data_IF_939808038365
#
_entry.id   IF_939808038365
#
_cell.length_a   1.000
_cell.length_b   1.000
_cell.length_c   1.000
_cell.angle_alpha   90.00
_cell.angle_beta   90.00
_cell.angle_gamma   90.00
#
_symmetry.space_group_name_H-M   'P 1'
#
loop_
_entity.id
_entity.type
_entity.pdbx_description
1 polymer ?
#
# COMPACT_ATOMS: atom_id res chain seq x y z
N UNK A 1 37.65 24.33 41.25
CA UNK A 1 37.03 25.67 41.81
C UNK A 1 35.63 24.82 41.36
N UNK A 2 34.97 24.89 42.38
CA UNK A 2 33.34 24.27 42.28
C UNK A 2 32.68 25.78 41.97
N UNK A 3 32.06 25.59 41.03
CA UNK A 3 31.21 27.02 40.57
C UNK A 3 29.53 26.71 40.90
N UNK A 4 29.08 27.52 41.38
CA UNK A 4 27.94 27.85 41.64
C UNK A 4 26.84 28.35 40.69
N UNK A 5 26.44 27.45 39.83
CA UNK A 5 24.91 27.94 38.72
C UNK A 5 24.43 29.27 39.52
N UNK A 6 24.02 30.31 38.65
CA UNK A 6 23.21 31.12 39.02
C UNK A 6 21.77 30.90 38.52
N UNK A 7 20.71 30.60 39.30
CA UNK A 7 19.25 29.98 39.66
C UNK A 7 18.25 31.50 39.23
N UNK A 8 18.79 32.57 38.70
CA UNK A 8 17.53 33.28 39.02
C UNK A 8 16.48 32.84 37.60
N UNK A 9 14.87 32.74 38.21
CA UNK A 9 14.27 32.33 36.90
C UNK A 9 13.52 33.68 36.60
N UNK A 10 13.90 34.60 37.51
CA UNK A 10 13.15 36.08 37.35
C UNK A 10 13.74 37.10 36.43
N UNK A 11 14.51 37.08 35.37
CA UNK A 11 15.15 37.30 34.62
C UNK A 11 14.15 37.40 33.29
N UNK A 12 13.69 39.22 32.83
CA UNK A 12 13.21 39.49 31.91
C UNK A 12 13.94 39.35 30.82
N UNK A 13 13.77 38.61 29.87
CA UNK A 13 14.88 38.71 28.46
C UNK A 13 13.42 39.17 27.12
N UNK A 14 13.65 39.85 26.47
CA UNK A 14 13.19 40.59 25.47
C UNK A 14 13.37 39.84 23.83
N UNK A 15 13.00 38.91 23.67
CA UNK A 15 13.65 38.23 22.70
C UNK A 15 12.37 37.58 21.58
N UNK A 16 12.68 37.94 19.99
CA UNK A 16 11.72 37.15 19.33
C UNK A 16 11.86 35.98 19.14
N UNK A 17 10.79 34.94 19.08
CA UNK A 17 10.74 33.51 18.91
C UNK A 17 11.53 33.25 17.66
N UNK A 18 11.57 34.09 16.81
CA UNK A 18 12.48 33.74 15.30
C UNK A 18 13.79 33.78 16.02
N UNK A 19 14.49 34.29 16.31
CA UNK A 19 15.64 34.44 17.11
C UNK A 19 16.59 33.63 17.96
N UNK A 20 15.47 32.98 18.50
CA UNK A 20 15.79 31.44 19.56
C UNK A 20 15.90 30.12 18.41
N UNK A 21 15.18 30.22 17.36
CA UNK A 21 15.94 28.91 16.28
C UNK A 21 16.81 29.42 15.65
N UNK A 22 18.30 28.08 15.68
CA UNK A 22 19.27 28.23 14.49
C UNK A 22 19.16 28.30 13.66
N UNK A 23 19.24 28.86 12.59
CA UNK A 23 19.37 29.38 11.43
C UNK A 23 19.64 27.62 10.49
N UNK A 24 20.46 27.00 11.00
CA UNK A 24 20.51 25.75 10.42
C UNK A 24 20.19 24.18 11.37
N UNK A 25 18.43 24.83 12.11
CA UNK A 25 17.57 23.47 12.26
C UNK A 25 16.46 23.12 11.10
N UNK A 26 16.66 21.91 11.28
CA UNK A 26 16.25 21.34 10.73
C UNK A 26 14.41 21.81 9.79
N UNK A 27 13.84 22.30 10.94
CA UNK A 27 12.57 22.85 10.70
C UNK A 27 12.69 23.79 10.27
N UNK A 28 13.43 24.89 10.07
CA UNK A 28 13.56 26.06 9.10
C UNK A 28 13.64 25.52 7.56
N UNK A 29 14.61 24.86 7.32
CA UNK A 29 15.02 24.04 6.19
C UNK A 29 13.91 23.63 5.83
N UNK A 30 13.06 22.89 6.35
CA UNK A 30 11.48 22.22 5.74
C UNK A 30 10.87 23.45 5.38
N UNK A 31 10.45 24.53 6.44
CA UNK A 31 9.69 25.80 6.39
C UNK A 31 10.70 26.65 5.11
N UNK A 32 11.27 26.42 4.48
CA UNK A 32 11.76 27.40 3.20
C UNK A 32 11.56 26.96 2.74
N UNK A 33 11.89 24.66 2.27
CA UNK A 33 11.82 24.05 0.85
C UNK A 33 10.20 23.92 0.40
N UNK A 34 9.40 23.61 1.40
CA UNK A 34 8.09 23.72 1.33
C UNK A 34 7.03 24.60 1.60
N UNK A 35 6.17 24.99 0.52
CA UNK A 35 5.54 25.97 0.43
C UNK A 35 4.10 25.44 0.81
N UNK A 36 3.91 25.39 2.25
CA UNK A 36 2.55 25.09 3.05
C UNK A 36 1.19 25.61 2.28
N UNK A 37 1.33 27.10 1.97
CA UNK A 37 0.18 27.37 1.30
C UNK A 37 -0.78 26.89 0.06
N UNK A 38 -0.30 25.78 -0.40
CA UNK A 38 -0.53 25.22 -1.25
C UNK A 38 -1.83 24.27 -0.74
N UNK A 39 -1.47 23.68 0.93
CA UNK A 39 -2.30 23.08 1.46
C UNK A 39 -3.83 23.59 1.60
N UNK A 40 -4.05 24.98 1.46
CA UNK A 40 -5.13 25.46 1.49
C UNK A 40 -5.98 25.43 0.34
N UNK A 41 -5.82 25.32 -0.70
CA UNK A 41 -6.01 25.23 -1.86
C UNK A 41 -6.63 23.44 -2.07
N UNK A 42 -6.26 22.85 -1.24
CA UNK A 42 -6.25 21.54 -1.73
C UNK A 42 -7.71 21.42 0.07
N UNK A 43 -7.69 22.19 0.83
CA UNK A 43 -8.40 21.37 1.61
C UNK A 43 -9.67 22.22 1.81
N UNK A 44 -9.60 23.43 1.13
CA UNK A 44 -10.56 24.73 1.38
C UNK A 44 -12.00 24.46 0.45
N UNK A 45 -12.26 23.26 -0.32
CA UNK A 45 -13.46 22.90 -0.35
C UNK A 45 -14.45 21.68 0.56
N UNK A 46 -13.48 21.26 1.81
CA UNK A 46 -13.60 20.52 3.03
C UNK A 46 -14.25 21.52 4.01
N UNK A 47 -14.56 22.86 3.75
CA UNK A 47 -14.54 23.77 4.76
C UNK A 47 -15.61 24.62 4.44
N UNK A 48 -16.53 25.06 5.20
CA UNK A 48 -18.18 26.22 4.79
C UNK A 48 -16.95 27.78 5.11
N UNK A 49 -17.64 28.01 4.01
CA UNK A 49 -17.24 29.42 4.13
C UNK A 49 -18.06 30.68 5.70
N UNK A 50 -19.18 30.25 5.58
CA UNK A 50 -20.32 31.14 6.12
C UNK A 50 -20.78 30.68 7.62
N UNK A 51 -20.31 29.04 7.89
CA UNK A 51 -20.90 28.64 9.45
C UNK A 51 -19.61 28.17 10.36
N UNK A 52 -20.37 27.97 11.19
CA UNK A 52 -19.06 26.95 12.44
C UNK A 52 -18.40 27.53 13.51
N UNK A 53 -17.99 27.51 13.96
CA UNK A 53 -16.61 27.85 14.89
C UNK A 53 -15.60 27.71 13.96
N UNK A 54 -14.74 29.01 14.20
CA UNK A 54 -13.50 29.07 13.64
C UNK A 54 -12.83 27.98 13.33
N UNK A 55 -12.05 27.33 12.61
CA UNK A 55 -11.27 25.55 12.69
C UNK A 55 -9.73 26.37 12.84
N UNK A 56 -9.22 25.26 13.35
CA UNK A 56 -7.90 25.08 13.53
C UNK A 56 -7.32 25.43 11.83
N UNK A 57 -6.41 26.13 12.12
CA UNK A 57 -5.60 26.04 10.64
C UNK A 57 -5.17 25.08 10.02
N UNK A 58 -5.83 24.62 8.71
CA UNK A 58 -5.22 23.11 7.97
C UNK A 58 -3.59 23.04 7.96
N UNK A 59 -3.21 23.68 7.49
CA UNK A 59 -1.67 24.15 7.54
C UNK A 59 -0.95 23.52 8.77
N UNK A 60 -1.72 24.07 10.64
CA UNK A 60 -0.95 23.78 11.55
C UNK A 60 -1.10 22.10 11.85
N UNK A 61 -2.30 21.83 11.07
CA UNK A 61 -2.95 20.70 11.99
C UNK A 61 -1.89 19.59 10.69
N UNK A 62 -0.98 19.35 9.64
CA UNK A 62 -0.53 18.97 8.83
C UNK A 62 0.87 19.13 9.36
N UNK A 63 1.66 20.15 9.89
CA UNK A 63 2.87 20.30 10.46
C UNK A 63 2.60 19.51 11.47
N UNK A 64 1.94 19.20 12.56
CA UNK A 64 1.69 18.77 13.86
C UNK A 64 2.10 17.41 13.66
N UNK A 65 1.52 16.73 12.54
CA UNK A 65 1.52 15.41 12.10
C UNK A 65 3.03 14.97 11.67
N UNK A 66 2.94 16.05 10.83
CA UNK A 66 4.39 16.16 9.94
C UNK A 66 6.01 15.64 11.43
N UNK A 67 5.69 17.00 12.51
CA UNK A 67 6.66 16.64 13.50
C UNK A 67 6.13 15.25 14.25
N UNK A 68 5.41 15.03 14.36
CA UNK A 68 4.97 13.64 15.05
C UNK A 68 5.84 12.32 14.29
N UNK A 69 5.64 12.36 13.03
CA UNK A 69 6.95 11.42 12.05
C UNK A 69 8.19 11.75 12.02
N UNK A 70 8.65 13.19 11.66
CA UNK A 70 9.45 13.48 11.73
C UNK A 70 10.64 13.01 13.14
N UNK A 71 10.05 13.74 14.03
CA UNK A 71 10.98 12.92 15.35
C UNK A 71 10.19 11.74 16.00
N UNK A 72 9.67 10.91 15.49
CA UNK A 72 9.52 9.64 16.11
C UNK A 72 8.48 9.84 17.08
N UNK A 73 7.47 10.70 17.27
CA UNK A 73 6.58 10.73 18.23
C UNK A 73 5.63 9.96 18.80
N UNK A 74 5.83 8.62 19.53
CA UNK A 74 4.75 7.84 19.45
C UNK A 74 3.55 8.06 19.61
N UNK A 75 2.78 9.03 19.68
CA UNK A 75 1.45 9.53 19.56
C UNK A 75 1.30 11.44 19.36
N UNK A 76 -0.23 11.62 18.94
CA UNK A 76 -1.07 12.42 18.55
C UNK A 76 -0.49 13.65 20.01
N UNK A 77 -0.88 12.62 20.97
CA UNK A 77 -1.19 13.41 22.48
C UNK A 77 0.24 13.67 22.85
N UNK A 78 1.42 12.75 22.94
CA UNK A 78 2.61 12.97 23.11
C UNK A 78 3.47 14.35 22.56
N UNK A 79 3.12 14.11 21.03
CA UNK A 79 3.30 15.73 20.12
C UNK A 79 2.47 16.86 20.85
N UNK A 80 1.42 16.96 21.13
CA UNK A 80 0.90 18.21 21.73
C UNK A 80 1.23 18.30 22.57
N UNK A 81 1.25 17.54 23.64
CA UNK A 81 2.57 18.00 24.86
C UNK A 81 3.97 18.48 24.51
N UNK A 82 4.71 18.14 23.52
CA UNK A 82 6.13 18.39 23.13
C UNK A 82 5.73 19.82 22.31
N UNK A 83 5.02 20.34 21.40
CA UNK A 83 4.73 21.06 20.76
C UNK A 83 4.47 22.32 21.88
N UNK A 84 3.74 22.05 22.93
CA UNK A 84 3.35 23.59 24.15
C UNK A 84 4.36 23.57 24.83
N UNK A 85 5.64 22.31 24.25
CA UNK A 85 6.94 23.38 25.85
C UNK A 85 7.57 23.45 24.66
N UNK A 86 7.95 23.45 23.66
CA UNK A 86 9.42 23.19 22.36
C UNK A 86 9.30 24.94 21.68
N UNK A 87 9.86 25.40 21.74
CA UNK A 87 10.15 26.89 21.35
C UNK A 87 10.78 26.49 19.93
N UNK A 88 10.90 25.51 19.20
CA UNK A 88 11.15 24.90 17.66
C UNK A 88 9.92 24.98 16.90
N UNK A 89 8.85 23.77 17.99
CA UNK A 89 7.40 23.03 17.46
C UNK A 89 6.69 24.71 17.21
N UNK A 90 6.63 25.36 18.58
CA UNK A 90 6.35 26.88 18.31
C UNK A 90 6.16 27.63 17.16
N UNK A 91 7.60 27.66 17.02
CA UNK A 91 7.88 28.67 16.03
C UNK A 91 7.46 27.93 14.32
N UNK A 92 7.61 26.46 14.03
CA UNK A 92 7.64 26.22 12.92
C UNK A 92 5.66 25.93 13.16
N UNK A 93 5.04 25.93 13.82
CA UNK A 93 3.31 26.08 13.79
C UNK A 93 2.78 27.48 13.73
N UNK A 94 3.70 28.89 13.89
CA UNK A 94 3.29 29.99 13.71
C UNK A 94 3.05 30.27 14.96
N UNK A 95 2.90 29.27 16.16
CA UNK A 95 2.09 30.16 17.73
C UNK A 95 3.57 31.10 18.45
N UNK A 96 2.82 31.74 19.01
CA UNK A 96 3.74 32.80 20.15
C UNK A 96 3.96 31.80 21.53
N UNK A 97 4.99 31.93 22.24
CA UNK A 97 5.08 31.57 23.48
C UNK A 97 4.13 31.02 24.27
N UNK A 98 2.98 31.98 24.45
CA UNK A 98 1.90 32.19 25.32
C UNK A 98 0.74 31.66 24.57
N UNK A 99 0.66 31.11 23.31
CA UNK A 99 -0.27 31.02 22.71
C UNK A 99 -0.74 29.69 23.24
N UNK A 100 -2.36 29.44 23.31
CA UNK A 100 -2.83 27.66 23.57
C UNK A 100 -2.56 27.24 22.11
N UNK A 101 -1.80 25.88 21.88
CA UNK A 101 -1.54 24.92 20.89
C UNK A 101 -2.63 24.11 20.57
N UNK A 102 -2.81 23.31 19.19
CA UNK A 102 -4.12 23.06 19.39
C UNK A 102 -3.99 21.25 20.08
N UNK A 103 -5.53 21.23 20.33
CA UNK A 103 -5.41 19.46 21.24
C UNK A 103 -5.53 18.64 20.45
N UNK A 104 -4.64 17.25 20.67
CA UNK A 104 -4.14 16.10 20.08
C UNK A 104 -6.02 15.56 19.29
N UNK A 105 -7.24 15.82 20.28
CA UNK A 105 -8.07 15.42 19.55
C UNK A 105 -8.54 15.89 18.55
N UNK A 106 -8.62 17.74 18.64
CA UNK A 106 -8.45 18.09 17.06
C UNK A 106 -8.03 18.08 16.20
N UNK A 107 -6.71 17.32 16.26
CA UNK A 107 -5.86 16.98 15.18
C UNK A 107 -6.58 15.57 14.65
N UNK A 108 -6.53 14.76 15.86
CA UNK A 108 -7.19 13.35 15.20
C UNK A 108 -9.14 13.56 14.72
N UNK A 109 -9.60 14.51 15.29
CA UNK A 109 -11.01 14.59 14.68
C UNK A 109 -10.81 15.10 12.74
N UNK A 110 -9.80 15.73 12.52
CA UNK A 110 -9.68 16.23 11.15
C UNK A 110 -9.31 15.40 10.45
N UNK A 111 -8.04 14.66 10.43
CA UNK A 111 -7.66 13.38 10.14
C UNK A 111 -8.50 12.51 9.87
N UNK A 112 -9.08 11.92 10.67
CA UNK A 112 -10.60 10.84 10.64
C UNK A 112 -12.10 11.52 9.86
N UNK A 113 -12.31 12.53 9.74
CA UNK A 113 -13.80 12.46 9.77
C UNK A 113 -13.54 13.96 8.13
N UNK A 114 -12.49 14.29 8.35
CA UNK A 114 -12.43 16.15 7.00
C UNK A 114 -11.59 15.37 5.89
N UNK A 115 -10.45 15.59 6.34
CA UNK A 115 -9.32 14.83 5.44
C UNK A 115 -9.50 13.54 4.91
N UNK A 116 -10.12 13.65 3.82
CA UNK A 116 -10.29 12.38 3.70
C UNK A 116 -9.34 11.67 3.10
N UNK A 117 -8.98 10.57 2.20
CA UNK A 117 -8.00 9.57 1.86
C UNK A 117 -7.83 9.87 0.27
N UNK A 118 -8.46 10.86 -0.64
CA UNK A 118 -8.02 11.25 -1.49
C UNK A 118 -7.20 13.14 -1.45
N UNK A 119 -7.89 13.58 -0.21
CA UNK A 119 -7.11 14.39 0.54
C UNK A 119 -5.36 14.33 0.86
N UNK A 120 -5.21 13.28 1.55
CA UNK A 120 -3.96 12.74 1.68
C UNK A 120 -2.76 12.39 0.56
N UNK A 121 -3.73 11.69 -0.67
CA UNK A 121 -3.24 11.33 -1.46
C UNK A 121 -3.10 12.33 -2.30
N UNK A 122 -3.44 13.62 -2.78
CA UNK A 122 -3.17 15.07 -3.18
C UNK A 122 -1.98 15.88 -2.43
N UNK A 123 -1.88 16.00 -1.11
CA UNK A 123 -0.61 16.09 -0.34
C UNK A 123 0.91 15.07 -0.81
N UNK A 124 0.42 13.81 -0.91
CA UNK A 124 1.22 13.08 -1.32
C UNK A 124 2.18 13.11 -2.27
N UNK A 125 1.16 13.26 -2.94
CA UNK A 125 1.22 13.39 -5.15
C UNK A 125 2.30 15.11 -4.55
N UNK A 126 1.66 16.07 -4.22
CA UNK A 126 2.46 17.49 -4.34
C UNK A 126 3.67 16.91 -3.73
N UNK A 127 3.97 16.54 -2.61
CA UNK A 127 5.24 16.32 -2.46
C UNK A 127 6.15 15.45 -3.09
N UNK A 128 5.97 14.41 -3.87
CA UNK A 128 6.81 14.24 -4.94
C UNK A 128 6.90 14.66 -5.89
N UNK A 129 6.16 15.60 -6.36
CA UNK A 129 6.38 16.57 -7.61
C UNK A 129 7.80 17.50 -6.81
N UNK A 130 7.26 18.10 -6.00
CA UNK A 130 8.59 19.05 -5.61
C UNK A 130 9.99 17.63 -5.47
N UNK A 131 9.83 16.82 -4.85
CA UNK A 131 10.97 16.17 -4.87
C UNK A 131 11.37 15.64 -6.31
N UNK A 132 10.39 15.25 -7.48
CA UNK A 132 10.98 15.04 -8.77
C UNK A 132 11.30 16.34 -9.24
N UNK A 133 11.09 18.09 -9.38
CA UNK A 133 11.52 19.12 -9.61
C UNK A 133 13.03 19.37 -9.46
N UNK A 134 12.97 19.07 -7.86
CA UNK A 134 14.58 18.92 -6.90
C UNK A 134 15.36 18.33 -7.96
N UNK A 135 14.92 17.08 -8.64
CA UNK A 135 15.66 16.13 -9.39
C UNK A 135 15.95 14.73 -8.71
N UNK A 136 15.77 14.24 -7.38
CA UNK A 136 15.96 13.56 -6.66
C UNK A 136 15.58 12.38 -6.62
N UNK A 137 13.92 12.23 -7.65
CA UNK A 137 13.67 11.21 -8.25
C UNK A 137 14.24 10.43 -9.18
N UNK A 138 14.19 9.05 -9.56
CA UNK A 138 15.04 8.08 -10.54
C UNK A 138 13.68 6.99 -10.32
N UNK A 139 12.59 7.14 -11.36
CA UNK A 139 11.91 5.91 -11.36
C UNK A 139 11.68 4.92 -12.23
N UNK A 140 12.81 5.14 -13.30
CA UNK A 140 12.96 3.74 -14.37
C UNK A 140 12.89 2.52 -13.52
N UNK A 141 13.23 2.28 -12.52
CA UNK A 141 13.40 1.17 -12.09
C UNK A 141 12.99 1.44 -10.63
N UNK A 142 11.72 0.38 -10.14
CA UNK A 142 10.94 0.94 -9.28
C UNK A 142 10.97 -0.88 -8.47
N UNK A 143 10.83 -0.48 -7.10
CA UNK A 143 10.99 -1.73 -5.58
C UNK A 143 9.73 -2.09 -5.25
N UNK A 144 8.93 -2.92 -5.05
CA UNK A 144 7.60 -3.31 -4.86
C UNK A 144 7.78 -4.43 -3.66
N UNK A 145 7.28 -3.68 -2.76
CA UNK A 145 7.15 -4.72 -1.20
C UNK A 145 6.14 -4.61 -0.51
N UNK A 146 6.04 -5.46 0.46
CA UNK A 146 4.43 -5.67 1.11
C UNK A 146 4.83 -5.48 2.74
N UNK A 147 4.57 -4.53 3.14
CA UNK A 147 4.95 -4.00 5.14
C UNK A 147 3.82 -4.23 5.37
N UNK A 148 3.63 -5.43 6.72
CA UNK A 148 2.73 -6.16 7.98
C UNK A 148 2.77 -4.47 8.90
N UNK A 149 1.16 -3.71 8.97
CA UNK A 149 1.25 -3.01 9.86
C UNK A 149 -0.04 -3.47 11.34
N UNK A 150 0.08 -3.79 12.32
CA UNK A 150 -0.35 -4.24 13.40
C UNK A 150 -1.78 -2.82 13.34
N UNK A 151 -2.59 -3.63 12.98
CA UNK A 151 -3.83 -2.94 13.68
C UNK A 151 -4.15 -2.96 15.01
N UNK A 152 -5.27 -1.98 15.54
CA UNK A 152 -5.15 -1.64 16.56
C UNK A 152 -6.42 -1.93 17.07
N UNK A 153 -6.32 -3.27 16.96
CA UNK A 153 -7.77 -4.67 17.33
C UNK A 153 -7.68 -5.48 18.08
N UNK A 154 -8.47 -5.52 18.66
CA UNK A 154 -8.89 -6.32 19.78
C UNK A 154 -9.21 -7.86 19.39
N UNK A 155 -7.96 -8.63 19.74
CA UNK A 155 -7.47 -10.41 19.07
C UNK A 155 -8.68 -10.77 19.98
N UNK A 156 -9.23 -11.13 20.86
CA UNK A 156 -10.15 -11.38 21.46
C UNK A 156 -11.63 -11.67 20.80
N UNK A 157 -12.06 -10.01 20.05
CA UNK A 157 -13.12 -9.81 19.97
C UNK A 157 -12.95 -9.80 18.28
N UNK A 158 -13.57 -11.46 17.89
CA UNK A 158 -13.80 -11.74 16.34
C UNK A 158 -15.30 -11.86 16.37
N UNK A 159 -15.68 -11.81 14.94
CA UNK A 159 -16.36 -12.86 14.33
C UNK A 159 -16.06 -13.62 12.93
N UNK A 160 -16.54 -14.34 12.65
CA UNK A 160 -16.45 -15.19 11.26
C UNK A 160 -17.45 -14.44 10.19
N UNK A 161 -16.99 -14.33 8.95
CA UNK A 161 -17.62 -13.71 8.03
C UNK A 161 -17.71 -14.68 6.54
N UNK A 162 -18.93 -15.03 6.07
CA UNK A 162 -18.47 -15.52 4.75
C UNK A 162 -18.40 -14.52 3.67
N UNK A 163 -17.43 -14.74 2.57
CA UNK A 163 -17.31 -13.65 0.98
C UNK A 163 -17.05 -14.37 0.55
N UNK A 164 -17.49 -13.54 -0.77
CA UNK A 164 -17.71 -14.39 -1.97
C UNK A 164 -15.99 -14.98 -2.28
N UNK A 165 -15.31 -15.94 -2.82
CA UNK A 165 -13.87 -16.26 -3.61
C UNK A 165 -13.93 -15.11 -4.68
N UNK A 166 -13.13 -14.08 -4.73
CA UNK A 166 -12.28 -13.60 -5.50
C UNK A 166 -11.61 -14.16 -6.64
N UNK A 167 -11.00 -15.19 -6.74
CA UNK A 167 -10.23 -15.75 -7.71
C UNK A 167 -10.94 -16.21 -8.66
N UNK A 168 -11.84 -15.44 -9.17
CA UNK A 168 -12.49 -15.70 -10.53
C UNK A 168 -12.31 -14.71 -11.88
N UNK A 169 -11.18 -13.97 -11.60
CA UNK A 169 -11.51 -12.66 -12.69
C UNK A 169 -10.69 -13.18 -13.73
N UNK A 170 -9.10 -13.67 -13.33
CA UNK A 170 -8.41 -14.52 -13.99
C UNK A 170 -8.75 -15.82 -14.81
N UNK A 171 -9.86 -16.99 -13.98
CA UNK A 171 -10.42 -17.60 -14.74
C UNK A 171 -11.64 -17.60 -15.65
N UNK A 172 -11.99 -16.28 -15.73
CA UNK A 172 -13.07 -15.45 -16.43
C UNK A 172 -12.47 -15.40 -17.78
N UNK A 173 -11.57 -14.44 -17.51
CA UNK A 173 -10.31 -13.60 -18.76
C UNK A 173 -9.81 -15.14 -19.63
N UNK A 174 -9.45 -16.10 -18.76
CA UNK A 174 -8.54 -16.89 -19.27
C UNK A 174 -9.78 -17.66 -20.38
N UNK A 175 -10.84 -17.83 -19.98
CA UNK A 175 -11.78 -18.52 -20.38
C UNK A 175 -12.67 -17.75 -21.65
N UNK A 176 -12.94 -16.20 -21.54
CA UNK A 176 -12.94 -15.26 -22.78
C UNK A 176 -11.51 -15.49 -23.85
N UNK A 177 -10.51 -15.72 -23.32
CA UNK A 177 -9.25 -15.96 -24.75
C UNK A 177 -9.30 -16.99 -25.48
N UNK A 178 -9.55 -17.89 -24.21
CA UNK A 178 -10.10 -19.07 -25.07
C UNK A 178 -11.20 -19.74 -25.58
N UNK A 179 -12.01 -19.21 -25.48
CA UNK A 179 -13.32 -19.18 -26.71
C UNK A 179 -13.37 -18.69 -27.23
N UNK A 180 -12.61 -17.21 -27.08
CA UNK A 180 -12.37 -16.43 -28.70
C UNK A 180 -11.63 -16.99 -29.63
N UNK A 181 -10.35 -18.21 -28.92
CA UNK A 181 -9.43 -18.86 -30.05
C UNK A 181 -10.38 -19.52 -30.64
N UNK A 182 -10.99 -20.34 -30.00
CA UNK A 182 -12.30 -21.30 -30.77
C UNK A 182 -12.91 -20.93 -31.13
N UNK A 183 -13.57 -20.03 -30.72
CA UNK A 183 -14.58 -19.20 -32.14
C UNK A 183 -13.86 -18.89 -33.75
N UNK A 184 -12.30 -18.41 -33.42
CA UNK A 184 -11.15 -18.16 -34.68
C UNK A 184 -11.11 -19.37 -35.39
N UNK A 185 -11.34 -20.78 -34.47
CA UNK A 185 -10.78 -22.15 -35.14
C UNK A 185 -12.09 -22.63 -35.72
N UNK A 186 -13.29 -22.15 -35.48
CA UNK A 186 -14.51 -22.89 -35.26
C UNK A 186 -14.88 -23.87 -34.56
N UNK A 187 -14.32 -23.77 -33.38
CA UNK A 187 -14.92 -24.85 -32.55
C UNK A 187 -15.83 -24.07 -31.52
N UNK A 188 -16.85 -25.16 -31.21
CA UNK A 188 -17.79 -23.92 -30.51
C UNK A 188 -17.02 -23.60 -28.89
N UNK A 189 -17.30 -22.79 -28.27
CA UNK A 189 -17.10 -22.08 -26.67
C UNK A 189 -17.28 -23.15 -25.85
N UNK A 190 -16.54 -23.21 -24.77
CA UNK A 190 -16.71 -24.05 -23.82
C UNK A 190 -18.34 -23.20 -22.60
N UNK A 191 -19.31 -23.76 -22.77
CA UNK A 191 -20.07 -23.29 -21.65
C UNK A 191 -19.52 -23.59 -20.19
N UNK A 192 -19.97 -22.47 -19.49
CA UNK A 192 -19.66 -21.90 -17.79
C UNK A 192 -19.86 -23.29 -17.00
N UNK A 193 -20.03 -24.34 -17.78
CA UNK A 193 -20.66 -25.48 -17.24
C UNK A 193 -19.38 -26.69 -17.12
N UNK A 194 -18.47 -26.45 -18.33
CA UNK A 194 -17.36 -27.55 -18.93
C UNK A 194 -16.12 -27.27 -17.99
N UNK A 195 -16.42 -27.85 -17.05
CA UNK A 195 -14.33 -28.03 -16.25
C UNK A 195 -13.42 -28.32 -17.45
N UNK A 196 -12.50 -27.02 -17.53
CA UNK A 196 -11.20 -28.04 -18.16
C UNK A 196 -10.85 -29.06 -17.63
N UNK A 197 -10.24 -30.18 -18.98
CA UNK A 197 -10.01 -31.20 -18.79
C UNK A 197 -9.10 -31.56 -17.64
N UNK A 198 -9.50 -32.03 -16.77
CA UNK A 198 -8.57 -32.49 -15.71
C UNK A 198 -7.88 -33.61 -16.23
N UNK A 199 -6.23 -34.27 -16.15
CA UNK A 199 -5.76 -35.31 -16.33
C UNK A 199 -6.52 -36.61 -16.16
N UNK A 200 -6.42 -37.60 -16.55
CA UNK A 200 -7.39 -38.52 -16.05
C UNK A 200 -6.95 -39.25 -15.52
N UNK A 201 -7.72 -39.25 -14.15
CA UNK A 201 -7.75 -39.81 -12.85
C UNK A 201 -8.04 -41.29 -12.96
N UNK A 202 -7.46 -42.48 -13.04
CA UNK A 202 -7.81 -43.95 -13.08
C UNK A 202 -8.39 -43.90 -12.29
N UNK A 203 -9.32 -44.40 -13.43
CA UNK A 203 -11.30 -45.57 -12.56
C UNK A 203 -11.38 -45.96 -11.82
N UNK A 204 -11.71 -45.33 -10.39
CA UNK A 204 -12.01 -46.53 -9.78
C UNK A 204 -13.48 -46.20 -9.50
N UNK A 205 -14.14 -47.85 -9.55
CA UNK A 205 -15.77 -48.30 -9.94
C UNK A 205 -16.56 -46.98 -9.42
N UNK A 206 -18.08 -47.13 -10.05
CA UNK A 206 -19.09 -47.03 -9.44
C UNK A 206 -19.22 -46.86 -8.00
N UNK A 207 -19.80 -45.31 -8.18
CA UNK A 207 -21.01 -45.46 -6.94
C UNK A 207 -21.86 -43.74 -7.60
N UNK A 208 -22.97 -43.89 -8.20
CA UNK A 208 -23.79 -42.63 -7.69
C UNK A 208 -24.35 -41.79 -8.48
N UNK A 209 -25.41 -41.82 -9.39
CA UNK A 209 -26.11 -40.57 -10.35
C UNK A 209 -26.33 -39.22 -9.15
N UNK A 210 -26.34 -39.07 -7.96
CA UNK A 210 -26.27 -38.64 -6.49
C UNK A 210 -25.39 -37.20 -7.09
N UNK A 211 -24.76 -37.49 -7.86
CA UNK A 211 -23.56 -35.73 -8.14
C UNK A 211 -23.99 -35.03 -9.06
N UNK A 212 -25.02 -35.27 -10.10
CA UNK A 212 -25.62 -34.23 -10.71
C UNK A 212 -26.46 -32.82 -10.47
N UNK A 213 -26.82 -32.67 -9.21
CA UNK A 213 -27.35 -31.63 -8.51
C UNK A 213 -26.43 -31.04 -8.08
N UNK A 214 -25.37 -30.85 -7.64
CA UNK A 214 -24.58 -29.65 -7.16
C UNK A 214 -24.65 -28.28 -8.10
N UNK A 215 -25.84 -27.70 -8.14
CA UNK A 215 -25.30 -26.18 -8.52
C UNK A 215 -24.81 -25.93 -8.31
N UNK A 216 -23.57 -24.45 -9.01
CA UNK A 216 -22.66 -24.03 -8.43
C UNK A 216 -23.36 -22.93 -7.11
N UNK A 217 -23.14 -23.71 -6.32
CA UNK A 217 -22.84 -22.39 -4.56
C UNK A 217 -21.32 -22.34 -4.81
N UNK A 218 -21.48 -20.60 -5.39
CA UNK A 218 -20.74 -19.64 -4.89
C UNK A 218 -19.92 -20.06 -3.33
N UNK A 219 -18.29 -20.52 -4.06
CA UNK A 219 -17.33 -20.69 -3.24
C UNK A 219 -17.23 -19.88 -2.02
N UNK A 220 -17.82 -19.79 -0.96
CA UNK A 220 -18.11 -18.88 -0.02
C UNK A 220 -16.54 -18.91 1.27
N UNK A 221 -15.52 -18.22 1.15
CA UNK A 221 -14.67 -18.70 2.21
C UNK A 221 -14.79 -17.71 3.64
N UNK A 222 -15.32 -18.27 4.54
CA UNK A 222 -15.02 -18.18 5.98
C UNK A 222 -14.08 -17.13 6.18
N UNK A 223 -13.86 -15.99 6.30
CA UNK A 223 -13.24 -14.97 7.21
C UNK A 223 -13.06 -14.29 8.20
N UNK A 224 -11.88 -14.49 9.36
CA UNK A 224 -12.13 -13.94 10.29
C UNK A 224 -11.89 -11.93 10.53
N UNK A 225 -12.73 -11.77 11.01
CA UNK A 225 -12.93 -10.27 10.86
C UNK A 225 -12.77 -9.53 12.26
N UNK A 226 -12.31 -8.85 12.91
CA UNK A 226 -11.97 -8.04 14.36
C UNK A 226 -13.40 -7.13 14.30
N UNK A 227 -14.27 -7.50 15.43
CA UNK A 227 -15.46 -6.54 15.87
C UNK A 227 -15.13 -5.18 15.72
N UNK A 228 -14.10 -4.81 16.66
CA UNK A 228 -13.59 -3.65 17.02
C UNK A 228 -12.47 -2.53 15.78
N UNK A 229 -11.97 -3.50 14.49
CA UNK A 229 -12.03 -3.04 13.53
C UNK A 229 -11.62 -3.74 12.47
N UNK A 230 -12.94 -3.74 11.31
CA UNK A 230 -13.73 -4.42 10.27
C UNK A 230 -12.84 -4.50 10.00
N UNK A 231 -12.21 -3.47 8.76
CA UNK A 231 -11.72 -3.19 7.88
C UNK A 231 -10.21 -3.89 7.83
N UNK A 232 -9.59 -4.22 8.91
CA UNK A 232 -8.81 -5.17 9.63
C UNK A 232 -8.83 -6.67 9.07
N UNK A 233 -7.11 -6.90 8.14
CA UNK A 233 -7.06 -8.74 7.80
C UNK A 233 -6.76 -9.57 9.05
N UNK A 234 -6.96 -10.24 9.61
CA UNK A 234 -6.56 -11.30 10.15
C UNK A 234 -4.91 -11.81 9.47
N UNK A 235 -3.83 -11.31 9.95
CA UNK A 235 -2.44 -11.77 9.43
C UNK A 235 -2.03 -13.27 10.05
N UNK A 236 -1.31 -14.28 9.49
CA UNK A 236 -0.99 -15.42 10.08
C UNK A 236 0.53 -15.88 9.35
N UNK A 237 1.54 -15.62 10.29
CA UNK A 237 2.56 -15.85 9.69
C UNK A 237 3.02 -16.74 10.75
N UNK A 238 3.44 -17.81 10.43
CA UNK A 238 3.76 -19.26 10.96
C UNK A 238 2.71 -19.79 12.11
N UNK A 239 3.08 -20.52 12.76
CA UNK A 239 2.27 -21.06 14.00
C UNK A 239 1.67 -19.96 15.55
N UNK A 240 2.41 -19.17 15.49
CA UNK A 240 2.55 -18.00 15.89
C UNK A 240 2.39 -16.99 16.31
N UNK A 241 2.68 -16.14 15.32
CA UNK A 241 2.17 -14.86 14.82
C UNK A 241 0.48 -14.50 14.54
N UNK A 242 -0.35 -14.70 14.74
CA UNK A 242 -1.71 -14.26 14.57
C UNK A 242 -2.23 -12.95 15.11
N UNK A 243 -2.53 -11.89 14.02
CA UNK A 243 -2.76 -10.67 14.57
C UNK A 243 -3.62 -9.82 13.58
N UNK A 244 -4.54 -8.89 13.94
CA UNK A 244 -4.96 -8.16 13.14
C UNK A 244 -3.57 -7.19 12.67
N UNK A 245 -3.94 -7.06 11.46
CA UNK A 245 -2.99 -5.97 10.58
C UNK A 245 -3.52 -5.64 9.03
N UNK A 246 -2.90 -4.30 9.08
CA UNK A 246 -3.23 -4.07 7.39
C UNK A 246 -1.97 -4.41 6.78
N UNK A 247 -1.78 -4.28 5.99
CA UNK A 247 -0.59 -4.10 4.71
C UNK A 247 -0.50 -3.14 3.57
N UNK A 248 0.52 -2.22 3.89
CA UNK A 248 0.76 -1.29 2.76
C UNK A 248 2.19 -1.79 1.68
N UNK A 249 1.49 -2.01 0.99
CA UNK A 249 1.94 -2.36 -0.59
C UNK A 249 2.63 -0.78 -1.24
N UNK A 250 4.03 -0.78 -0.99
CA UNK A 250 4.77 0.27 -1.55
C UNK A 250 5.77 0.00 -2.48
N UNK A 251 5.49 1.03 -3.13
CA UNK A 251 6.40 1.22 -4.50
C UNK A 251 7.68 2.42 -4.41
N UNK A 252 8.66 2.09 -4.48
CA UNK A 252 9.86 2.97 -3.70
C UNK A 252 10.76 2.59 -5.18
N UNK A 253 11.57 3.94 -5.57
CA UNK A 253 12.81 4.43 -6.49
C UNK A 253 13.96 3.56 -6.00
N UNK A 254 15.29 3.72 -6.83
CA UNK A 254 16.19 3.14 -5.92
C UNK A 254 16.82 3.68 -4.99
N UNK A 255 16.51 5.05 -4.85
CA UNK A 255 17.11 5.69 -4.04
C UNK A 255 16.47 5.65 -2.29
N UNK A 256 15.13 4.93 -2.32
CA UNK A 256 14.46 4.76 -1.61
C UNK A 256 13.40 5.54 -1.19
N UNK A 257 13.19 6.54 -2.06
CA UNK A 257 11.95 7.56 -1.75
C UNK A 257 10.36 6.40 -2.42
N UNK A 258 9.30 6.80 -1.64
CA UNK A 258 8.16 6.00 -1.96
C UNK A 258 7.75 7.09 -2.78
N UNK A 259 7.14 6.19 -3.95
CA UNK A 259 6.45 6.47 -5.17
C UNK A 259 5.03 6.30 -5.14
N UNK A 260 4.40 5.31 -4.28
CA UNK A 260 3.22 4.68 -4.60
C UNK A 260 2.57 4.00 -3.27
N UNK A 261 1.64 3.87 -2.50
CA UNK A 261 1.26 3.10 -1.48
C UNK A 261 -0.31 2.71 -1.36
N UNK A 262 -0.31 1.64 -1.66
CA UNK A 262 -1.71 1.02 -1.79
C UNK A 262 -1.82 0.29 0.19
N UNK A 263 -2.57 0.52 0.27
CA UNK A 263 -3.35 -0.21 1.61
C UNK A 263 -4.08 -1.47 1.79
N UNK A 264 -4.12 -2.63 1.93
CA UNK A 264 -5.30 -3.46 1.93
C UNK A 264 -5.03 -4.37 3.55
N UNK A 265 -5.94 -4.83 3.61
CA UNK A 265 -6.63 -6.03 4.81
C UNK A 265 -5.49 -6.64 4.64
N UNK A 266 -4.95 -6.89 6.14
CA UNK A 266 -3.16 -7.98 5.77
C UNK A 266 -3.98 -9.31 5.80
N UNK A 267 -4.86 -9.62 5.29
CA UNK A 267 -5.35 -10.82 4.81
C UNK A 267 -5.13 -11.04 3.62
N UNK A 268 -4.84 -10.21 2.46
CA UNK A 268 -4.62 -9.98 0.96
C UNK A 268 -3.58 -10.07 1.08
N UNK A 269 -3.04 -11.26 -0.37
CA UNK A 269 -2.32 -11.70 -1.15
C UNK A 269 -1.50 -10.59 -1.64
N UNK A 270 -0.24 -10.42 -1.35
CA UNK A 270 0.76 -9.52 -2.33
C UNK A 270 -0.20 -9.17 -3.73
N UNK A 271 0.13 -10.54 -4.52
CA UNK A 271 -0.51 -10.56 -5.96
C UNK A 271 -1.59 -10.01 -6.23
N UNK A 272 -2.81 -9.91 -5.53
CA UNK A 272 -3.85 -9.87 -5.77
C UNK A 272 -4.18 -7.87 -5.64
N UNK A 273 -3.51 -7.54 -4.89
CA UNK A 273 -2.96 -5.76 -4.49
C UNK A 273 -2.11 -5.17 -5.94
N UNK A 274 -1.47 -6.41 -6.39
CA UNK A 274 -0.71 -5.87 -7.27
C UNK A 274 -1.25 -4.62 -8.94
N UNK A 275 -2.29 -5.28 -9.18
CA UNK A 275 -2.63 -4.56 -10.18
C UNK A 275 -2.58 -3.12 -10.28
N UNK A 276 -3.67 -3.08 -8.80
CA UNK A 276 -3.97 -1.42 -8.46
C UNK A 276 -2.42 -0.77 -8.36
N UNK A 277 -1.73 -0.85 -7.33
CA UNK A 277 -0.14 -0.66 -7.00
C UNK A 277 0.37 -0.20 -8.40
N UNK A 278 0.19 -1.22 -9.08
CA UNK A 278 1.29 -1.13 -10.80
C UNK A 278 0.75 0.03 -11.51
N UNK A 279 -1.19 -0.17 -11.54
CA UNK A 279 -1.55 0.96 -12.56
C UNK A 279 -1.40 2.22 -12.16
N UNK A 280 -1.50 2.51 -10.71
CA UNK A 280 -1.29 3.84 -9.98
C UNK A 280 0.49 4.31 -10.50
N UNK A 281 1.36 3.61 -9.95
CA UNK A 281 2.62 3.75 -10.11
C UNK A 281 3.37 4.41 -11.20
N UNK A 282 2.83 3.17 -12.42
CA UNK A 282 2.64 3.31 -14.44
C UNK A 282 2.00 4.77 -14.82
N UNK A 283 1.13 5.07 -13.81
CA UNK A 283 0.60 5.96 -14.56
C UNK A 283 0.67 7.58 -13.91
N UNK A 284 1.18 7.84 -12.51
CA UNK A 284 1.85 8.25 -12.15
C UNK A 284 3.67 8.84 -12.81
N UNK A 285 4.52 7.87 -12.95
CA UNK A 285 5.56 7.58 -13.74
C UNK A 285 5.96 6.48 -14.92
N UNK A 286 5.43 7.29 -16.12
CA UNK A 286 5.57 6.43 -16.96
C UNK A 286 6.44 5.94 -17.86
N UNK A 287 8.07 6.84 -17.18
CA UNK A 287 9.36 6.28 -17.18
C UNK A 287 9.90 4.91 -16.74
N UNK A 288 8.74 4.63 -15.88
CA UNK A 288 9.08 2.82 -15.29
C UNK A 288 9.03 2.41 -16.23
N UNK A 289 10.49 1.46 -16.47
CA UNK A 289 10.60 0.83 -17.20
C UNK A 289 10.93 -0.81 -16.26
N UNK A 290 11.42 -1.17 -15.25
CA UNK A 290 11.71 -2.47 -14.79
C UNK A 290 11.23 -2.11 -13.20
N UNK A 291 10.55 -3.26 -12.93
CA UNK A 291 10.25 -3.66 -11.70
C UNK A 291 10.49 -4.26 -10.78
N UNK A 292 10.95 -3.92 -9.97
CA UNK A 292 11.87 -5.14 -8.90
C UNK A 292 10.53 -5.86 -7.93
N UNK A 293 10.27 -7.05 -7.72
CA UNK A 293 9.02 -7.62 -6.65
C UNK A 293 9.95 -8.92 -6.11
N UNK A 294 9.67 -8.93 -4.50
CA UNK A 294 9.62 -10.32 -4.62
C UNK A 294 8.84 -11.22 -5.30
N UNK A 295 9.24 -13.18 -4.54
CA UNK A 295 8.76 -14.26 -5.19
C UNK A 295 7.32 -14.51 -5.24
N UNK A 296 6.74 -13.85 -4.33
CA UNK A 296 4.93 -13.92 -4.09
C UNK A 296 3.83 -13.13 -5.15
N UNK A 297 4.95 -12.05 -5.97
CA UNK A 297 4.10 -11.10 -6.93
C UNK A 297 4.96 -12.11 -8.41
N UNK A 298 5.08 -13.46 -8.25
CA UNK A 298 5.56 -13.81 -9.54
C UNK A 298 4.35 -14.74 -10.04
N UNK A 299 3.39 -14.06 -10.44
CA UNK A 299 2.36 -14.96 -11.19
C UNK A 299 1.97 -14.89 -12.58
N UNK A 300 1.47 -15.62 -13.37
CA UNK A 300 1.53 -15.63 -14.44
C UNK A 300 1.07 -14.41 -15.35
N UNK A 301 -0.50 -14.05 -14.96
CA UNK A 301 -1.27 -12.96 -14.88
C UNK A 301 0.04 -11.63 -14.54
N UNK A 302 0.70 -10.93 -13.85
CA UNK A 302 1.59 -10.25 -13.21
C UNK A 302 2.42 -9.97 -14.37
N UNK A 303 3.23 -11.37 -14.77
CA UNK A 303 4.13 -11.42 -15.67
C UNK A 303 3.54 -11.06 -17.14
N UNK A 304 2.54 -11.33 -17.52
CA UNK A 304 1.98 -10.89 -18.48
C UNK A 304 1.46 -9.65 -19.28
N UNK A 305 0.94 -9.19 -17.82
CA UNK A 305 0.43 -7.67 -17.93
C UNK A 305 1.74 -7.09 -17.80
N UNK A 306 2.60 -7.10 -16.80
CA UNK A 306 3.90 -6.44 -17.26
C UNK A 306 4.67 -6.14 -18.44
N UNK A 307 4.66 -7.68 -19.27
CA UNK A 307 5.58 -8.03 -20.70
C UNK A 307 4.73 -7.26 -21.59
N UNK A 308 3.10 -7.34 -21.55
CA UNK A 308 2.62 -6.90 -22.62
C UNK A 308 2.78 -5.06 -22.58
N UNK A 309 2.99 -4.69 -21.37
CA UNK A 309 3.06 -2.73 -21.51
C UNK A 309 4.28 -3.31 -21.82
N UNK A 310 4.99 -3.79 -22.04
CA UNK A 310 6.57 -3.32 -22.74
C UNK A 310 7.61 -3.45 -21.53
N UNK A 311 7.19 -4.02 -20.43
CA UNK A 311 8.48 -3.40 -19.41
C UNK A 311 8.74 -4.69 -18.46
N UNK A 312 9.93 -5.03 -17.92
CA UNK A 312 10.56 -5.72 -17.34
C UNK A 312 10.14 -6.15 -16.00
N UNK A 313 10.11 -7.51 -15.63
CA UNK A 313 9.34 -7.60 -14.58
C UNK A 313 10.76 -8.35 -13.68
N UNK A 314 11.43 -8.02 -12.58
CA UNK A 314 12.67 -9.30 -11.70
C UNK A 314 12.41 -9.11 -10.49
N UNK A 315 12.15 -10.52 -10.78
CA UNK A 315 11.91 -11.09 -9.34
C UNK A 315 12.78 -12.05 -8.77
N UNK A 316 12.78 -12.61 -7.74
CA UNK A 316 13.71 -13.46 -6.84
C UNK A 316 13.59 -14.91 -7.58
N UNK A 317 14.56 -15.49 -7.70
CA UNK A 317 14.06 -17.17 -8.42
C UNK A 317 13.73 -18.06 -7.40
N UNK A 318 12.30 -18.32 -7.83
CA UNK A 318 11.72 -19.10 -7.45
C UNK A 318 11.82 -20.90 -8.05
N UNK A 319 12.94 -22.13 -7.71
CA UNK A 319 12.79 -23.23 -8.31
C UNK A 319 11.26 -23.74 -8.31
N UNK A 320 11.03 -24.04 -10.03
CA UNK A 320 9.72 -24.73 -10.41
C UNK A 320 9.26 -25.43 -9.82
N UNK A 321 7.62 -25.80 -9.16
CA UNK A 321 7.41 -26.76 -8.46
C UNK A 321 6.78 -27.57 -9.98
N UNK A 322 7.46 -28.68 -9.56
CA UNK A 322 6.84 -29.65 -10.59
C UNK A 322 6.01 -30.95 -10.59
N UNK A 323 4.92 -31.07 -10.41
CA UNK A 323 4.41 -32.28 -10.05
C UNK A 323 5.03 -33.39 -10.39
N UNK A 324 4.89 -34.57 -9.72
CA UNK A 324 5.58 -35.72 -10.08
C UNK A 324 4.87 -36.52 -10.91
N UNK A 325 6.33 -36.86 -12.22
CA UNK A 325 5.50 -37.18 -13.41
C UNK A 325 4.90 -36.25 -14.30
N UNK A 326 5.37 -34.57 -13.99
CA UNK A 326 5.79 -33.76 -15.33
C UNK A 326 6.83 -33.58 -15.55
N UNK A 327 6.99 -32.97 -16.54
CA UNK A 327 8.03 -32.05 -17.38
C UNK A 327 8.44 -30.94 -16.85
N UNK A 328 10.09 -30.70 -16.67
CA UNK A 328 10.28 -29.98 -15.64
C UNK A 328 10.21 -28.46 -16.75
N UNK A 329 10.57 -27.38 -16.64
CA UNK A 329 10.32 -26.17 -17.69
C UNK A 329 12.11 -26.21 -18.27
N UNK A 330 12.70 -26.98 -17.23
CA UNK A 330 14.57 -27.18 -17.92
C UNK A 330 14.33 -28.42 -18.93
N UNK A 331 13.13 -28.79 -19.16
CA UNK A 331 12.97 -30.35 -20.18
C UNK A 331 12.58 -29.98 -21.12
N UNK A 332 12.12 -28.08 -21.52
CA UNK A 332 11.19 -27.47 -22.92
C UNK A 332 11.94 -26.56 -23.56
N UNK A 333 12.04 -26.86 -24.50
CA UNK A 333 12.43 -25.99 -25.63
C UNK A 333 11.61 -25.03 -26.12
N UNK A 334 11.56 -23.67 -26.43
CA UNK A 334 11.13 -22.53 -27.24
C UNK A 334 11.94 -22.78 -28.23
N UNK A 335 11.20 -22.76 -29.32
CA UNK A 335 11.39 -22.81 -30.61
C UNK A 335 11.44 -21.08 -31.18
N UNK A 336 12.16 -20.64 -31.23
CA UNK A 336 12.20 -19.11 -31.92
C UNK A 336 10.95 -18.68 -33.61
N UNK A 337 10.13 -19.90 -33.67
CA UNK A 337 9.36 -19.44 -34.77
C UNK A 337 8.16 -19.68 -34.31
N UNK A 338 7.48 -19.99 -33.12
CA UNK A 338 6.56 -20.04 -32.63
C UNK A 338 6.42 -20.07 -30.95
N UNK A 339 5.52 -19.20 -30.76
CA UNK A 339 4.83 -19.55 -28.92
C UNK A 339 4.68 -20.82 -28.47
N UNK A 340 5.03 -21.45 -28.82
CA UNK A 340 4.42 -23.01 -28.62
C UNK A 340 5.97 -23.91 -27.76
N UNK A 341 6.43 -24.61 -26.72
CA UNK A 341 6.97 -25.27 -26.17
C UNK A 341 6.57 -26.42 -26.35
N UNK A 342 8.02 -26.92 -26.83
CA UNK A 342 8.26 -28.39 -26.93
C UNK A 342 8.99 -29.27 -26.69
N UNK A 343 8.59 -30.80 -25.92
CA UNK A 343 9.50 -31.28 -25.31
C UNK A 343 10.57 -31.51 -25.52
N UNK A 344 11.93 -31.58 -24.98
CA UNK A 344 13.30 -31.95 -25.61
C UNK A 344 12.77 -33.18 -25.31
N UNK A 345 12.96 -33.91 -26.85
CA UNK A 345 13.40 -35.65 -26.70
C UNK A 345 14.59 -35.97 -26.27
N UNK A 346 14.75 -36.98 -24.97
CA UNK A 346 16.04 -37.04 -24.56
C UNK A 346 16.07 -38.33 -25.38
N UNK A 347 16.49 -38.99 -26.36
CA UNK A 347 17.31 -39.37 -27.17
C UNK A 347 18.21 -39.90 -27.04
N UNK A 348 19.00 -40.54 -26.20
CA UNK A 348 20.55 -40.75 -26.18
C UNK A 348 21.00 -41.83 -27.43
#
# INVERSE_FOLDING_TARGET
>A
MLERGKMDRHVIEIVGIDSLVPEEHLLRKIDKAVDFSRLYEMVEPLYCEDNGRPSVDPVVLFKMVLIQHLYGLPSLRRTAEEVSGSIYYRWFLGYTLQEETPHFSTVSYNFRHRFTEETVDQVFRWILEEVAEAGYLSPKAVFIDGTHIKANANTKKQMKVQIPVASKHYAQELMEEVNADREAHGKKPFDDDDEPPTPPKKRRDNTSKKKLARRKKEKLRTVTRSVTDPDSGLFVKGEHKRQFAYEAHTVCDKHGFVLEAVITPGNVHDSVAFDEVYDRVTEAFPEVETIVADSAYKTPHICKKVFEDGRVLSTAYKRPQTMKGAMSGGSMCMTSTMTACSARSTRC
#
